data_IF_058404191540
#
_entry.id   IF_058404191540
#
_cell.length_a   1.000
_cell.length_b   1.000
_cell.length_c   1.000
_cell.angle_alpha   90.00
_cell.angle_beta   90.00
_cell.angle_gamma   90.00
#
_symmetry.space_group_name_H-M   'P 1'
#
loop_
_entity.id
_entity.type
_entity.pdbx_description
1 polymer ?
#
# COMPACT_ATOMS: atom_id res chain seq x y z
N UNK A 1 -25.84 -41.39 -49.13
CA UNK A 1 -24.49 -39.90 -49.51
C UNK A 1 -23.88 -39.37 -48.00
N UNK A 2 -22.88 -39.51 -47.71
CA UNK A 2 -22.12 -39.26 -46.22
C UNK A 2 -21.90 -37.48 -46.29
N UNK A 3 -22.67 -36.90 -45.00
CA UNK A 3 -21.88 -36.19 -44.15
C UNK A 3 -21.62 -36.62 -42.61
N UNK A 4 -20.15 -36.93 -42.46
CA UNK A 4 -20.22 -36.87 -41.01
C UNK A 4 -20.59 -36.17 -40.33
N UNK A 5 -21.62 -35.91 -39.09
CA UNK A 5 -21.22 -34.93 -37.84
C UNK A 5 -21.11 -35.45 -36.78
N UNK A 6 -19.73 -35.48 -36.24
CA UNK A 6 -19.17 -36.72 -35.34
C UNK A 6 -20.12 -36.01 -33.97
N UNK A 7 -20.67 -36.68 -32.31
CA UNK A 7 -20.74 -36.84 -31.74
C UNK A 7 -19.79 -35.82 -30.83
N UNK A 8 -19.23 -34.99 -29.94
CA UNK A 8 -18.48 -34.51 -28.71
C UNK A 8 -19.89 -34.21 -28.22
N UNK A 9 -20.22 -35.57 -27.19
CA UNK A 9 -20.94 -35.34 -26.11
C UNK A 9 -19.62 -34.81 -24.62
N UNK A 10 -19.89 -33.77 -24.08
CA UNK A 10 -19.53 -33.56 -22.67
C UNK A 10 -18.08 -32.55 -22.63
N UNK A 11 -18.45 -31.73 -21.97
CA UNK A 11 -17.32 -31.19 -21.03
C UNK A 11 -18.10 -29.61 -20.55
N UNK A 12 -19.09 -29.41 -19.64
CA UNK A 12 -18.73 -29.20 -18.49
C UNK A 12 -17.47 -28.00 -18.06
N UNK A 13 -18.09 -26.74 -17.73
CA UNK A 13 -17.35 -26.04 -17.12
C UNK A 13 -16.02 -25.37 -16.86
N UNK A 14 -15.67 -24.48 -17.59
CA UNK A 14 -14.58 -23.51 -17.27
C UNK A 14 -14.83 -22.43 -17.05
N UNK A 15 -15.45 -21.82 -15.88
CA UNK A 15 -15.78 -20.71 -15.48
C UNK A 15 -14.63 -20.50 -14.37
N UNK A 16 -13.01 -20.43 -14.95
CA UNK A 16 -12.29 -20.11 -13.68
C UNK A 16 -12.68 -18.95 -12.82
N UNK A 17 -12.74 -19.45 -11.78
CA UNK A 17 -12.63 -18.29 -10.70
C UNK A 17 -11.16 -18.17 -10.63
N UNK A 18 -11.26 -16.69 -11.17
CA UNK A 18 -9.81 -15.94 -11.27
C UNK A 18 -9.86 -15.90 -9.79
N UNK A 19 -8.85 -16.48 -8.84
CA UNK A 19 -8.45 -16.00 -7.98
C UNK A 19 -8.58 -14.46 -7.57
N UNK A 20 -9.69 -13.80 -7.10
CA UNK A 20 -9.73 -12.64 -6.42
C UNK A 20 -9.14 -13.10 -5.27
N UNK A 21 -7.54 -12.78 -5.36
CA UNK A 21 -6.75 -12.39 -4.39
C UNK A 21 -7.37 -10.95 -3.55
N UNK A 22 -8.82 -11.24 -2.72
CA UNK A 22 -9.25 -10.53 -2.19
C UNK A 22 -8.26 -10.16 -0.88
N UNK A 23 -7.28 -9.26 -0.65
CA UNK A 23 -6.66 -8.96 0.28
C UNK A 23 -7.60 -7.82 0.73
N UNK A 24 -8.42 -8.52 1.84
CA UNK A 24 -9.12 -7.75 2.49
C UNK A 24 -8.02 -7.50 3.80
N UNK A 25 -7.64 -6.15 3.89
CA UNK A 25 -7.09 -5.41 5.19
C UNK A 25 -5.61 -6.16 5.62
N UNK A 26 -4.80 -4.84 5.99
CA UNK A 26 -3.94 -4.61 6.84
C UNK A 26 -4.64 -3.42 7.55
N UNK A 27 -5.77 -4.22 8.56
CA UNK A 27 -6.07 -3.33 10.09
C UNK A 27 -4.85 -2.68 10.99
N UNK A 28 -4.20 -1.78 10.62
CA UNK A 28 -3.59 -0.78 11.03
C UNK A 28 -2.28 -1.04 10.76
N UNK A 29 -2.19 -1.70 9.45
CA UNK A 29 -0.36 -2.06 9.08
C UNK A 29 0.00 -0.90 7.88
N UNK A 30 1.05 -1.17 7.27
CA UNK A 30 1.91 -0.36 6.13
C UNK A 30 1.74 -1.17 4.96
N UNK A 31 0.40 -0.92 3.87
CA UNK A 31 0.73 -1.48 2.52
C UNK A 31 1.10 -0.34 1.21
N UNK A 32 1.34 -0.89 0.47
CA UNK A 32 2.25 -0.54 -0.65
C UNK A 32 1.62 0.77 -1.09
N UNK A 33 0.24 1.08 -1.05
CA UNK A 33 0.07 2.91 -1.45
C UNK A 33 0.31 3.77 -0.31
N UNK A 34 -0.06 3.19 0.86
CA UNK A 34 0.88 4.42 2.12
C UNK A 34 2.68 4.47 1.99
N UNK A 35 2.93 2.98 1.50
CA UNK A 35 4.55 2.98 1.20
C UNK A 35 5.03 4.57 0.26
N UNK A 36 4.27 4.27 -0.87
CA UNK A 36 4.12 4.83 -2.49
C UNK A 36 3.99 6.68 -2.10
N UNK A 37 3.28 6.50 -1.08
CA UNK A 37 2.26 8.11 -0.79
C UNK A 37 2.55 8.39 0.47
N UNK A 38 4.13 7.95 1.23
CA UNK A 38 4.61 8.61 2.36
C UNK A 38 4.97 9.90 2.54
N UNK A 39 5.06 10.49 1.10
CA UNK A 39 5.11 11.50 1.15
C UNK A 39 3.95 12.65 1.67
N UNK A 40 2.37 12.20 1.70
CA UNK A 40 1.59 12.69 2.06
C UNK A 40 1.01 12.72 3.31
N UNK A 41 1.17 11.58 4.14
CA UNK A 41 1.19 11.42 5.68
C UNK A 41 2.08 11.89 5.98
N UNK A 42 1.88 13.47 6.56
CA UNK A 42 3.09 14.50 7.25
C UNK A 42 3.43 13.78 8.87
N UNK A 43 2.60 13.24 8.99
CA UNK A 43 2.74 13.14 10.92
C UNK A 43 3.57 11.66 10.80
N UNK A 44 3.76 10.79 10.03
CA UNK A 44 4.20 9.69 10.51
C UNK A 44 5.53 9.09 9.57
N UNK A 45 6.44 8.62 10.40
CA UNK A 45 7.69 8.25 9.50
C UNK A 45 7.68 6.67 9.22
N UNK A 46 6.70 6.59 8.06
CA UNK A 46 7.23 4.58 8.01
C UNK A 46 8.36 3.89 7.00
N UNK A 47 8.79 4.73 6.42
CA UNK A 47 10.66 4.04 5.93
C UNK A 47 11.73 4.82 6.67
N UNK A 48 13.05 4.43 6.12
CA UNK A 48 13.60 4.73 6.19
C UNK A 48 14.00 6.58 6.44
N UNK A 49 13.53 6.97 5.59
CA UNK A 49 14.43 7.76 4.86
C UNK A 49 13.18 9.04 4.83
N UNK A 50 12.05 8.62 5.69
CA UNK A 50 10.43 9.27 5.56
C UNK A 50 9.68 9.36 3.72
N UNK A 51 10.61 9.56 2.82
CA UNK A 51 10.35 9.00 1.60
C UNK A 51 11.14 8.25 0.70
N UNK A 52 10.75 7.71 -0.58
CA UNK A 52 11.75 6.78 -0.61
C UNK A 52 12.83 7.29 -1.79
N UNK A 53 12.49 8.79 -1.86
CA UNK A 53 13.45 10.00 -2.33
C UNK A 53 14.83 10.30 -0.99
N UNK A 54 14.37 9.15 0.19
CA UNK A 54 15.21 9.58 1.25
C UNK A 54 15.98 10.71 1.53
N UNK A 55 14.91 11.75 1.43
CA UNK A 55 16.10 13.14 1.69
C UNK A 55 15.86 13.35 2.98
N UNK A 56 15.24 12.68 3.69
CA UNK A 56 14.87 12.82 5.64
C UNK A 56 14.15 14.41 5.73
N UNK A 57 13.76 14.63 5.09
CA UNK A 57 12.78 16.20 5.14
C UNK A 57 11.63 16.07 6.06
N UNK A 58 10.78 16.69 7.10
CA UNK A 58 9.70 16.68 7.62
C UNK A 58 9.10 17.76 7.37
N UNK A 59 8.19 18.28 6.68
CA UNK A 59 7.54 19.39 6.54
C UNK A 59 6.75 20.01 8.03
N UNK A 60 6.81 19.17 8.58
CA UNK A 60 5.75 19.67 10.28
C UNK A 60 6.35 20.89 10.47
N UNK A 61 6.03 22.24 10.88
CA UNK A 61 6.60 23.38 11.66
C UNK A 61 6.22 23.56 12.74
N UNK A 62 5.80 22.66 14.13
CA UNK A 62 5.73 23.30 15.06
C UNK A 62 6.84 23.11 15.88
N UNK A 63 8.10 23.14 15.68
CA UNK A 63 9.31 23.33 16.21
C UNK A 63 10.01 23.78 15.29
N UNK A 64 10.34 25.37 15.25
CA UNK A 64 10.81 26.23 14.51
C UNK A 64 12.07 26.66 15.05
N UNK A 65 13.04 28.24 14.06
CA UNK A 65 13.88 29.09 14.81
C UNK A 65 13.20 29.95 15.66
N UNK A 66 12.25 30.12 16.39
CA UNK A 66 11.63 31.36 17.18
C UNK A 66 11.43 30.35 18.66
N UNK A 67 10.84 28.97 18.31
CA UNK A 67 10.78 28.41 19.85
C UNK A 67 11.68 27.13 19.93
N UNK A 68 12.35 26.68 18.81
CA UNK A 68 13.54 25.98 19.33
C UNK A 68 13.97 25.45 20.68
N UNK A 69 14.22 26.95 21.58
CA UNK A 69 14.52 27.20 22.77
C UNK A 69 14.05 26.94 23.54
N UNK A 70 12.64 26.39 23.52
CA UNK A 70 11.76 26.25 24.66
C UNK A 70 11.74 24.45 24.74
N UNK A 71 12.14 23.59 23.77
CA UNK A 71 12.41 22.20 23.83
C UNK A 71 13.13 21.91 25.20
N UNK A 72 11.84 21.01 25.82
CA UNK A 72 12.56 20.05 26.62
C UNK A 72 12.60 18.92 26.73
N UNK A 73 13.05 17.59 28.04
CA UNK A 73 13.04 16.47 27.31
C UNK A 73 11.73 16.01 28.00
N UNK A 74 10.90 15.22 27.07
CA UNK A 74 9.77 15.03 27.07
C UNK A 74 9.40 13.34 28.15
N UNK A 75 10.47 12.69 28.02
CA UNK A 75 10.35 11.21 28.79
C UNK A 75 12.00 10.75 28.57
N UNK A 76 12.07 9.77 29.80
CA UNK A 76 13.08 8.79 29.59
C UNK A 76 12.92 7.50 30.03
#
# INVERSE_FOLDING_TARGET
MRVLTAAFAGLLALSLPACSEQETMTEGGIDMMRLVNAGEDEANWITHGRTYSEQRFSPLTQVGRENVSELGLAWY
#
